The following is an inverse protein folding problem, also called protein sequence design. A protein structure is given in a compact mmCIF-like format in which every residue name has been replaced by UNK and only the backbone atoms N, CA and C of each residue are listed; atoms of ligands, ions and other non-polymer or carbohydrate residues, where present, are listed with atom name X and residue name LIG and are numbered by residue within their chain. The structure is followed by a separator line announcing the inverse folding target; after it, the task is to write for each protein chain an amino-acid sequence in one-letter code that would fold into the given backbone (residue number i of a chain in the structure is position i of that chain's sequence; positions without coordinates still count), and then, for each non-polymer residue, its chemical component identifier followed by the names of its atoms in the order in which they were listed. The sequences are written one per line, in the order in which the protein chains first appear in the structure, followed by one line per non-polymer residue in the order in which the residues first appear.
data_IF_177231174782
#
_entry.id   IF_177231174782
#
_cell.length_a   1.000
_cell.length_b   1.000
_cell.length_c   1.000
_cell.angle_alpha   90.00
_cell.angle_beta   90.00
_cell.angle_gamma   90.00
#
_symmetry.space_group_name_H-M   'P 1'
#
loop_
_entity.id
_entity.type
_entity.pdbx_description
1 polymer ?
#
# COMPACT_ATOMS: atom_id res chain seq x y z
N UNK A 1 -33.52 14.76 15.04
CA UNK A 1 -32.49 14.24 16.01
C UNK A 1 -33.39 15.78 17.01
N UNK A 2 -33.87 15.40 18.19
CA UNK A 2 -34.63 16.62 19.07
C UNK A 2 -32.82 16.79 20.17
N UNK A 3 -33.05 18.21 20.16
CA UNK A 3 -31.54 18.51 21.28
C UNK A 3 -32.36 18.03 22.44
N UNK A 4 -31.41 18.60 23.85
CA UNK A 4 -31.78 18.01 24.99
C UNK A 4 -32.54 18.90 25.65
N UNK A 5 -31.78 19.93 24.95
CA UNK A 5 -32.53 21.43 25.60
C UNK A 5 -33.63 22.06 25.15
N UNK A 6 -34.57 21.02 24.04
CA UNK A 6 -35.90 21.12 24.19
C UNK A 6 -36.54 20.29 25.12
N UNK A 7 -36.52 19.25 25.65
CA UNK A 7 -36.89 18.66 26.77
C UNK A 7 -36.82 18.68 28.08
N UNK A 8 -36.22 20.09 28.27
CA UNK A 8 -35.84 20.87 29.56
C UNK A 8 -37.13 21.51 30.14
N UNK A 9 -37.93 21.72 31.22
CA UNK A 9 -38.80 22.29 31.13
C UNK A 9 -38.01 23.83 30.93
N UNK A 10 -38.73 24.75 31.00
CA UNK A 10 -38.52 26.15 30.62
C UNK A 10 -38.80 26.62 32.05
N UNK A 11 -37.35 26.92 32.74
CA UNK A 11 -36.75 26.94 33.82
C UNK A 11 -36.13 26.77 34.73
N UNK A 12 -35.36 25.26 34.25
CA UNK A 12 -34.69 24.18 34.63
C UNK A 12 -33.56 24.70 34.84
N UNK A 13 -32.91 25.73 35.11
CA UNK A 13 -31.27 26.32 35.38
C UNK A 13 -30.52 25.51 36.36
N UNK A 14 -30.67 24.49 36.47
CA UNK A 14 -30.82 23.52 37.55
C UNK A 14 -29.19 22.16 36.59
N UNK A 15 -27.65 22.59 36.88
CA UNK A 15 -26.97 21.55 36.59
C UNK A 15 -26.76 19.99 36.65
N UNK A 16 -27.48 19.67 36.98
CA UNK A 16 -28.50 18.26 37.32
C UNK A 16 -29.91 18.04 36.66
N UNK A 17 -30.11 17.08 36.17
CA UNK A 17 -31.12 16.63 35.75
C UNK A 17 -31.63 14.95 36.13
N UNK A 18 -32.13 14.92 36.62
CA UNK A 18 -32.58 13.47 37.08
C UNK A 18 -33.38 12.82 36.48
N UNK A 19 -33.38 11.14 36.06
CA UNK A 19 -33.81 10.25 35.33
C UNK A 19 -33.82 9.03 35.80
N UNK A 20 -35.72 8.33 35.85
CA UNK A 20 -35.57 7.22 36.25
C UNK A 20 -34.64 6.16 35.33
N UNK A 21 -33.75 5.53 35.60
CA UNK A 21 -33.30 4.27 35.04
C UNK A 21 -34.66 3.14 35.01
N UNK A 22 -34.44 2.49 33.84
CA UNK A 22 -34.96 1.70 33.52
C UNK A 22 -34.17 0.19 33.26
N UNK A 23 -33.44 0.22 34.06
CA UNK A 23 -32.19 -1.04 34.50
C UNK A 23 -31.16 -0.64 34.99
N UNK A 24 -30.09 -1.37 35.19
CA UNK A 24 -28.78 -1.32 35.63
C UNK A 24 -27.47 0.04 35.34
N UNK A 25 -27.43 0.69 35.15
CA UNK A 25 -26.66 1.53 34.54
C UNK A 25 -24.86 1.79 35.42
N UNK A 26 -24.44 1.21 34.54
CA UNK A 26 -22.73 1.49 34.79
C UNK A 26 -22.50 2.61 34.94
N UNK A 27 -21.52 3.13 35.58
CA UNK A 27 -21.16 4.19 36.06
C UNK A 27 -19.94 4.75 34.54
N UNK A 28 -20.29 5.80 33.99
CA UNK A 28 -19.89 6.51 33.18
C UNK A 28 -19.75 5.57 31.79
N UNK A 29 -21.10 5.13 31.70
CA UNK A 29 -21.58 4.73 29.99
C UNK A 29 -22.59 5.75 29.56
N UNK A 30 -22.64 5.62 28.24
CA UNK A 30 -23.61 6.50 27.94
C UNK A 30 -24.98 6.16 28.07
N UNK A 31 -25.85 7.02 28.29
CA UNK A 31 -27.36 6.39 28.14
C UNK A 31 -28.34 6.78 26.79
N UNK A 32 -29.20 6.31 26.42
CA UNK A 32 -30.28 6.85 25.74
C UNK A 32 -31.64 7.26 27.11
N UNK A 33 -32.31 8.27 26.28
CA UNK A 33 -33.42 8.98 27.04
C UNK A 33 -35.09 8.09 25.66
N UNK A 34 -35.59 7.14 26.60
CA UNK A 34 -36.72 6.38 26.05
C UNK A 34 -37.99 7.46 26.32
N UNK A 35 -39.05 6.67 25.26
CA UNK A 35 -39.55 7.54 24.88
C UNK A 35 -41.27 7.70 26.17
N UNK A 36 -41.06 6.56 27.42
CA UNK A 36 -41.84 6.12 28.37
C UNK A 36 -40.74 8.00 29.26
N UNK A 37 -39.68 8.47 29.20
CA UNK A 37 -39.15 8.99 29.71
C UNK A 37 -38.20 8.29 30.81
N UNK A 38 -37.76 7.40 30.93
CA UNK A 38 -36.78 6.60 31.27
C UNK A 38 -35.54 6.12 30.47
N UNK A 39 -34.51 6.44 31.00
CA UNK A 39 -33.25 6.28 30.70
C UNK A 39 -32.54 4.55 30.83
N UNK A 40 -31.68 4.25 30.08
CA UNK A 40 -31.11 3.04 30.05
C UNK A 40 -29.66 3.40 29.79
N UNK A 41 -28.70 2.20 29.87
CA UNK A 41 -27.24 2.20 29.45
C UNK A 41 -27.34 1.81 27.70
N UNK A 42 -26.59 2.68 27.02
CA UNK A 42 -26.60 2.21 25.79
C UNK A 42 -25.64 1.06 25.58
N UNK A 43 -25.91 0.04 25.62
CA UNK A 43 -25.27 -1.82 25.36
C UNK A 43 -25.01 -1.45 23.87
N UNK A 44 -23.96 -0.71 24.06
CA UNK A 44 -22.99 -1.76 22.66
C UNK A 44 -22.87 -3.09 22.24
N UNK A 45 -23.95 -2.91 21.64
CA UNK A 45 -23.92 -4.50 20.93
C UNK A 45 -23.08 -4.21 20.37
N UNK A 46 -21.74 -4.60 19.84
CA UNK A 46 -21.19 -5.11 19.08
C UNK A 46 -21.41 -6.03 18.05
N UNK A 47 -22.65 -5.58 16.97
CA UNK A 47 -23.20 -5.94 15.94
C UNK A 47 -21.73 -6.42 15.53
N UNK A 48 -21.41 -7.40 15.31
CA UNK A 48 -20.45 -8.45 14.47
C UNK A 48 -20.90 -8.08 13.14
N UNK A 49 -20.84 -7.15 12.29
CA UNK A 49 -21.24 -6.90 11.19
C UNK A 49 -20.35 -7.59 10.79
N UNK A 50 -21.08 -9.24 10.34
CA UNK A 50 -20.88 -9.97 9.53
C UNK A 50 -20.90 -9.37 7.83
N UNK A 51 -20.05 -8.78 7.19
CA UNK A 51 -20.03 -8.79 6.30
C UNK A 51 -20.20 -9.74 6.10
N UNK A 52 -21.14 -10.24 4.85
CA UNK A 52 -20.89 -11.92 4.36
C UNK A 52 -19.84 -11.34 3.46
N UNK A 53 -18.69 -12.21 3.27
CA UNK A 53 -17.57 -12.06 2.56
C UNK A 53 -18.68 -12.66 1.30
N UNK A 54 -18.11 -11.66 0.15
CA UNK A 54 -18.31 -11.66 -1.46
C UNK A 54 -17.90 -12.93 -1.68
N UNK A 55 -18.41 -13.90 -2.69
CA UNK A 55 -18.14 -14.96 -3.60
C UNK A 55 -16.70 -14.74 -3.71
N UNK A 56 -16.06 -15.59 -3.13
CA UNK A 56 -14.51 -15.82 -3.75
C UNK A 56 -14.04 -16.71 -5.44
N UNK A 57 -13.33 -15.50 -5.96
CA UNK A 57 -13.27 -15.60 -7.05
C UNK A 57 -11.64 -15.84 -7.52
N UNK A 58 -11.40 -16.94 -8.49
CA UNK A 58 -10.03 -17.37 -8.38
C UNK A 58 -9.60 -16.69 -9.91
N UNK A 59 -8.47 -16.18 -9.74
CA UNK A 59 -7.71 -15.40 -11.11
C UNK A 59 -6.91 -16.26 -11.64
N UNK A 60 -6.50 -17.73 -10.76
CA UNK A 60 -5.37 -18.94 -11.29
C UNK A 60 -5.84 -20.04 -10.54
N UNK A 61 -5.92 -21.30 -11.36
CA UNK A 61 -6.37 -22.63 -10.35
C UNK A 61 -5.21 -23.16 -9.85
N UNK A 62 -4.00 -22.42 -10.31
CA UNK A 62 -2.75 -23.00 -9.59
C UNK A 62 -1.85 -22.06 -9.12
N UNK A 63 -1.13 -22.66 -8.17
CA UNK A 63 0.06 -22.18 -7.18
C UNK A 63 0.48 -20.91 -7.72
N UNK A 64 0.04 -19.88 -6.82
CA UNK A 64 0.45 -18.31 -7.07
C UNK A 64 1.49 -17.74 -6.13
N UNK A 65 2.13 -16.80 -6.31
CA UNK A 65 3.16 -16.25 -5.25
C UNK A 65 3.49 -14.56 -5.82
N UNK A 66 3.83 -13.63 -5.34
CA UNK A 66 4.26 -11.94 -5.32
C UNK A 66 3.37 -11.70 -6.52
N UNK A 67 2.25 -11.86 -5.11
CA UNK A 67 0.63 -11.39 -5.92
C UNK A 67 0.36 -9.94 -5.37
N UNK A 68 0.27 -8.84 -6.38
CA UNK A 68 0.22 -7.36 -6.47
C UNK A 68 -1.28 -7.50 -6.99
N UNK A 69 -1.99 -6.33 -6.60
CA UNK A 69 -3.31 -5.81 -6.99
C UNK A 69 -2.92 -4.27 -7.18
N UNK A 70 -3.73 -3.68 -8.20
CA UNK A 70 -3.57 -2.69 -8.34
C UNK A 70 -4.75 -1.81 -9.30
N UNK A 71 -5.59 -0.86 -8.83
CA UNK A 71 -7.10 -0.43 -9.07
C UNK A 71 -6.42 0.81 -10.17
N UNK A 72 -7.28 0.66 -11.56
CA UNK A 72 -7.51 1.69 -12.24
C UNK A 72 -8.09 3.14 -11.57
N UNK A 73 -7.41 3.98 -11.70
CA UNK A 73 -7.81 5.20 -10.87
C UNK A 73 -8.90 5.64 -12.28
N UNK A 74 -8.72 5.83 -13.19
CA UNK A 74 -9.80 6.04 -14.31
C UNK A 74 -10.96 5.39 -14.82
N UNK A 75 -11.26 3.79 -14.26
CA UNK A 75 -12.22 3.22 -14.21
C UNK A 75 -12.63 2.69 -13.10
N UNK A 76 -14.05 2.86 -12.54
CA UNK A 76 -14.77 2.51 -11.16
C UNK A 76 -14.75 1.05 -11.37
N UNK A 77 -14.34 -0.05 -10.50
CA UNK A 77 -14.42 -1.49 -10.88
C UNK A 77 -13.56 -2.60 -11.22
N UNK A 78 -12.48 -1.41 -11.81
CA UNK A 78 -11.22 -2.08 -12.81
C UNK A 78 -9.88 -1.65 -11.72
N UNK A 79 -9.64 -2.90 -11.49
CA UNK A 79 -8.47 -3.35 -11.12
C UNK A 79 -7.51 -4.57 -12.31
N UNK A 80 -5.87 -4.78 -12.18
CA UNK A 80 -5.06 -5.95 -12.44
C UNK A 80 -4.72 -6.53 -11.56
N UNK A 81 -4.58 -7.94 -11.45
CA UNK A 81 -3.80 -9.02 -10.65
C UNK A 81 -2.52 -8.73 -11.37
N UNK A 82 -1.06 -8.84 -10.55
CA UNK A 82 0.36 -9.41 -11.30
C UNK A 82 0.40 -10.15 -10.14
N UNK A 83 1.03 -11.48 -11.01
CA UNK A 83 1.60 -12.49 -9.79
C UNK A 83 2.38 -13.95 -10.85
N UNK A 84 3.63 -14.53 -9.92
CA UNK A 84 3.77 -15.53 -10.19
C UNK A 84 2.98 -16.75 -10.60
N UNK A 85 3.24 -17.10 -11.26
CA UNK A 85 2.55 -18.72 -11.46
C UNK A 85 2.93 -19.74 -12.48
N UNK A 86 2.70 -21.12 -11.91
CA UNK A 86 3.18 -22.13 -12.90
C UNK A 86 2.33 -22.08 -14.16
N UNK A 87 3.29 -22.50 -15.79
CA UNK A 87 2.42 -22.37 -16.76
C UNK A 87 2.40 -23.88 -17.00
N UNK A 88 1.39 -24.83 -16.50
CA UNK A 88 1.30 -26.01 -17.25
C UNK A 88 2.01 -27.06 -16.20
N UNK A 89 2.48 -26.39 -14.79
CA UNK A 89 3.17 -27.13 -14.29
C UNK A 89 4.97 -27.23 -14.30
N UNK A 90 4.79 -26.09 -15.46
CA UNK A 90 6.66 -25.62 -15.82
C UNK A 90 7.58 -25.29 -14.82
N UNK A 91 9.06 -25.26 -14.46
CA UNK A 91 9.51 -24.95 -14.55
C UNK A 91 10.41 -24.25 -15.22
N UNK A 92 10.98 -22.91 -15.57
CA UNK A 92 10.30 -21.80 -14.42
C UNK A 92 8.79 -21.05 -14.51
N UNK A 93 8.72 -20.89 -13.55
CA UNK A 93 7.67 -20.13 -13.12
C UNK A 93 7.34 -18.37 -13.73
N UNK A 94 6.22 -18.38 -14.68
CA UNK A 94 6.07 -17.41 -15.64
C UNK A 94 5.79 -15.85 -14.53
N UNK A 95 5.64 -15.01 -14.83
CA UNK A 95 4.55 -13.69 -14.68
C UNK A 95 3.61 -13.28 -15.49
N UNK A 96 2.36 -13.02 -14.78
CA UNK A 96 1.26 -13.07 -15.35
C UNK A 96 0.36 -12.05 -14.70
N UNK A 97 -0.15 -11.23 -15.69
CA UNK A 97 -1.31 -10.48 -15.75
C UNK A 97 -2.66 -11.24 -16.03
N UNK A 98 -3.64 -10.38 -14.93
CA UNK A 98 -5.09 -10.81 -15.36
C UNK A 98 -5.95 -9.19 -15.01
N UNK A 99 -6.56 -8.96 -15.70
CA UNK A 99 -7.46 -7.91 -15.40
C UNK A 99 -8.62 -8.15 -14.59
N UNK A 100 -9.14 -7.32 -13.40
CA UNK A 100 -10.45 -8.06 -12.88
C UNK A 100 -11.16 -6.98 -12.64
N UNK A 101 -12.60 -7.32 -12.47
CA UNK A 101 -13.37 -6.40 -12.39
C UNK A 101 -14.41 -6.68 -11.21
N UNK A 102 -15.07 -5.17 -10.66
CA UNK A 102 -15.65 -5.62 -9.01
C UNK A 102 -17.01 -5.23 -9.46
N UNK A 103 -18.32 -5.58 -9.09
CA UNK A 103 -19.55 -5.32 -9.55
C UNK A 103 -20.22 -5.81 -8.07
N UNK A 104 -20.80 -4.52 -7.29
CA UNK A 104 -20.91 -5.18 -6.16
C UNK A 104 -20.32 -5.76 -5.39
N UNK A 105 -20.52 -7.35 -4.71
CA UNK A 105 -19.68 -8.05 -3.76
C UNK A 105 -19.20 -8.69 -4.66
N UNK A 106 -19.11 -8.97 -5.81
CA UNK A 106 -18.70 -10.12 -7.01
C UNK A 106 -17.52 -9.48 -7.57
N UNK A 107 -16.20 -10.44 -7.51
CA UNK A 107 -15.13 -10.32 -8.82
C UNK A 107 -14.90 -11.06 -9.98
N UNK A 108 -14.95 -10.75 -10.73
CA UNK A 108 -14.91 -11.88 -12.10
C UNK A 108 -13.33 -11.11 -12.99
N UNK A 109 -12.59 -12.23 -13.53
CA UNK A 109 -11.39 -11.88 -14.10
C UNK A 109 -11.67 -11.83 -15.89
N UNK A 110 -10.71 -11.40 -16.71
CA UNK A 110 -10.43 -12.11 -17.85
C UNK A 110 -8.99 -12.98 -18.04
N UNK A 111 -9.22 -12.96 -19.28
CA UNK A 111 -8.09 -14.44 -19.44
C UNK A 111 -6.25 -13.73 -18.59
N UNK A 112 -5.84 -14.38 -18.34
CA UNK A 112 -4.41 -13.58 -17.79
C UNK A 112 -3.23 -14.05 -19.06
N UNK A 113 -2.32 -13.42 -19.16
CA UNK A 113 -1.56 -13.04 -20.12
C UNK A 113 -0.16 -13.19 -19.00
N UNK A 114 0.56 -13.68 -19.97
CA UNK A 114 1.97 -14.34 -19.49
C UNK A 114 2.65 -12.64 -19.93
N UNK A 115 3.87 -11.59 -19.21
CA UNK A 115 4.15 -10.82 -19.63
C UNK A 115 6.14 -11.10 -19.45
N UNK A 116 6.14 -12.05 -18.46
CA UNK A 116 7.59 -12.93 -18.46
C UNK A 116 7.69 -13.90 -18.58
N UNK A 117 8.29 -15.03 -19.38
CA UNK A 117 8.34 -16.63 -19.72
C UNK A 117 9.41 -16.63 -18.85
N UNK A 118 10.66 -16.19 -18.27
CA UNK A 118 11.53 -16.27 -17.26
C UNK A 118 11.18 -16.08 -16.19
N UNK A 119 12.21 -16.79 -14.94
CA UNK A 119 11.79 -17.39 -13.85
C UNK A 119 11.32 -15.76 -12.82
N UNK A 120 10.36 -15.55 -12.36
CA UNK A 120 9.71 -14.38 -12.43
C UNK A 120 9.34 -14.18 -10.83
N UNK A 121 10.63 -12.52 -10.08
CA UNK A 121 10.17 -12.96 -8.50
C UNK A 121 10.04 -11.17 -8.36
N UNK A 122 9.53 -10.83 -7.41
CA UNK A 122 9.62 -9.62 -6.79
C UNK A 122 8.93 -8.58 -7.58
N UNK A 123 7.28 -8.93 -7.86
CA UNK A 123 6.35 -8.30 -8.64
C UNK A 123 6.07 -7.46 -7.90
N UNK A 124 5.87 -6.13 -8.35
CA UNK A 124 5.46 -4.67 -8.27
C UNK A 124 4.61 -4.44 -9.36
N UNK A 125 3.59 -3.18 -8.95
CA UNK A 125 2.34 -2.97 -9.55
C UNK A 125 1.69 -1.91 -9.78
N UNK A 126 1.71 -0.69 -10.05
CA UNK A 126 1.15 0.37 -10.44
C UNK A 126 0.35 1.01 -11.54
N UNK A 127 -0.45 1.57 -11.22
CA UNK A 127 -1.53 2.05 -12.55
C UNK A 127 -0.76 3.70 -12.88
N UNK A 128 -0.44 3.83 -14.26
CA UNK A 128 -0.45 5.06 -14.44
C UNK A 128 -1.82 5.71 -14.54
N UNK A 129 -1.40 6.96 -13.16
CA UNK A 129 -3.29 7.84 -13.43
C UNK A 129 -3.30 8.62 -14.42
N UNK A 130 -2.35 8.80 -15.70
CA UNK A 130 -2.65 10.04 -16.86
C UNK A 130 -2.80 9.20 -17.45
N UNK A 131 -3.23 7.88 -17.98
CA UNK A 131 -3.49 6.87 -18.94
C UNK A 131 -4.28 5.56 -18.72
N UNK A 132 -5.83 5.98 -19.14
CA UNK A 132 -6.63 4.96 -18.94
C UNK A 132 -6.49 3.25 -19.70
N UNK A 133 -6.31 2.69 -18.32
CA UNK A 133 -6.22 1.28 -18.32
C UNK A 133 -4.85 0.86 -18.48
N UNK A 134 -3.45 1.69 -18.31
CA UNK A 134 -2.34 1.59 -18.20
C UNK A 134 -2.15 1.18 -17.20
N UNK A 135 -0.87 0.58 -17.05
CA UNK A 135 -0.25 0.02 -15.72
C UNK A 135 1.18 -0.34 -16.16
N UNK A 136 2.26 -0.05 -14.62
CA UNK A 136 3.96 -0.32 -14.96
C UNK A 136 3.51 -2.12 -13.85
N UNK A 137 4.38 -3.09 -14.55
CA UNK A 137 4.76 -3.93 -13.97
C UNK A 137 6.06 -4.06 -13.61
N UNK A 138 7.02 -4.00 -12.77
CA UNK A 138 8.29 -4.30 -12.36
C UNK A 138 8.34 -5.21 -11.31
N UNK A 139 9.75 -6.22 -12.05
CA UNK A 139 9.80 -7.62 -11.91
C UNK A 139 11.05 -8.12 -11.59
N UNK A 140 11.90 -9.51 -11.27
CA UNK A 140 13.03 -9.65 -11.28
C UNK A 140 12.85 -10.84 -12.59
N UNK A 141 13.66 -10.83 -13.30
CA UNK A 141 13.93 -12.11 -14.55
C UNK A 141 15.58 -12.42 -14.85
N UNK A 142 15.73 -13.17 -13.93
CA UNK A 142 17.94 -13.19 -14.42
C UNK A 142 18.13 -12.56 -13.77
N UNK A 143 17.99 -11.74 -12.54
CA UNK A 143 18.39 -11.00 -12.04
C UNK A 143 18.64 -9.65 -12.25
N UNK A 144 17.64 -9.02 -12.90
CA UNK A 144 18.01 -8.13 -13.32
C UNK A 144 16.28 -7.34 -13.14
N UNK A 145 16.19 -6.00 -12.49
CA UNK A 145 15.02 -5.29 -12.70
C UNK A 145 14.64 -4.95 -13.51
N UNK A 146 13.30 -5.59 -14.15
CA UNK A 146 12.88 -5.03 -15.90
C UNK A 146 11.81 -4.62 -15.30
N UNK A 147 10.81 -4.21 -16.44
CA UNK A 147 9.67 -3.58 -16.41
C UNK A 147 9.11 -3.39 -17.62
N UNK A 148 7.30 -3.68 -17.94
CA UNK A 148 6.67 -3.26 -19.22
C UNK A 148 5.75 -2.88 -18.72
N UNK A 149 5.07 -2.14 -19.40
CA UNK A 149 3.77 -1.54 -19.29
C UNK A 149 2.77 -2.63 -20.01
N UNK A 150 1.92 -2.46 -19.63
CA UNK A 150 0.71 -3.32 -19.80
C UNK A 150 -0.71 -2.34 -20.07
N UNK A 151 -1.46 -2.92 -21.23
CA UNK A 151 -3.08 -1.59 -21.70
C UNK A 151 -3.83 -2.90 -21.07
N UNK A 152 -5.31 -2.11 -20.30
CA UNK A 152 -5.90 -3.30 -20.62
C UNK A 152 -7.25 -2.68 -21.45
N UNK A 153 -8.14 -3.37 -21.33
CA UNK A 153 -9.26 -2.92 -22.49
C UNK A 153 -10.53 -3.54 -22.30
N UNK A 154 -11.19 -3.87 -21.98
CA UNK A 154 -12.33 -4.45 -21.26
C UNK A 154 -11.66 -5.04 -20.41
N UNK A 155 -11.85 -6.67 -20.97
CA UNK A 155 -11.32 -7.67 -19.71
C UNK A 155 -10.07 -8.55 -20.44
N UNK A 156 -9.34 -7.90 -21.52
CA UNK A 156 -8.49 -8.11 -22.09
C UNK A 156 -7.29 -7.16 -21.67
N UNK A 157 -5.89 -7.61 -21.86
CA UNK A 157 -4.85 -6.95 -21.89
C UNK A 157 -3.46 -7.27 -22.78
N UNK A 158 -3.03 -6.04 -23.24
CA UNK A 158 -1.58 -6.13 -23.61
C UNK A 158 -0.36 -5.87 -23.63
N UNK A 159 0.30 -6.47 -23.92
CA UNK A 159 1.75 -6.17 -23.09
C UNK A 159 2.79 -5.90 -23.68
N UNK A 160 3.72 -4.63 -23.46
CA UNK A 160 4.42 -4.12 -24.11
C UNK A 160 5.91 -5.09 -24.68
N UNK A 161 7.13 -4.25 -24.67
CA UNK A 161 7.87 -4.95 -24.31
C UNK A 161 9.05 -4.30 -23.23
N UNK A 162 9.73 -5.71 -22.71
CA UNK A 162 10.48 -5.59 -21.32
C UNK A 162 11.44 -4.49 -21.95
N UNK A 163 12.01 -3.44 -20.41
CA UNK A 163 12.86 -2.29 -20.30
C UNK A 163 13.73 -2.93 -19.04
N UNK A 164 15.40 -3.20 -19.22
CA UNK A 164 15.71 -3.21 -17.92
C UNK A 164 16.07 -1.75 -17.07
N UNK A 165 15.15 -1.58 -15.91
CA UNK A 165 15.96 -0.37 -14.98
C UNK A 165 16.71 -0.43 -14.66
N UNK A 166 17.98 -1.46 -14.08
CA UNK A 166 19.22 -1.33 -14.24
C UNK A 166 20.03 -2.43 -14.79
N UNK A 167 21.44 -2.13 -15.55
CA UNK A 167 22.50 -3.08 -15.67
C UNK A 167 22.80 -4.12 -14.97
N UNK A 168 22.05 -3.84 -13.30
CA UNK A 168 22.81 -5.75 -12.32
C UNK A 168 21.91 -5.66 -12.20
N UNK A 169 21.88 -6.27 -10.68
CA UNK A 169 20.93 -7.16 -10.28
C UNK A 169 20.04 -5.75 -9.26
N UNK A 170 19.16 -5.99 -9.25
CA UNK A 170 18.01 -5.04 -8.94
C UNK A 170 16.78 -5.39 -8.42
N UNK A 171 17.07 -6.26 -6.93
CA UNK A 171 16.00 -6.73 -5.62
C UNK A 171 15.01 -6.07 -5.17
N UNK A 172 13.97 -6.43 -4.58
CA UNK A 172 13.27 -5.75 -3.54
C UNK A 172 12.64 -4.49 -3.90
N UNK A 173 11.73 -4.19 -4.76
CA UNK A 173 11.22 -3.41 -5.56
C UNK A 173 10.00 -2.62 -4.69
N UNK A 174 9.94 -1.90 -4.45
CA UNK A 174 8.72 -0.52 -4.53
C UNK A 174 8.29 0.22 -6.05
N UNK A 175 7.44 0.53 -6.27
CA UNK A 175 6.98 1.43 -7.20
C UNK A 175 5.85 2.24 -7.10
N UNK A 176 5.72 4.08 -7.54
CA UNK A 176 4.72 4.58 -7.53
C UNK A 176 4.62 5.58 -8.14
N UNK A 177 3.81 6.24 -9.18
CA UNK A 177 3.89 7.20 -9.87
C UNK A 177 3.66 8.21 -9.27
N UNK A 178 4.55 9.37 -10.34
CA UNK A 178 4.43 10.82 -9.29
C UNK A 178 3.98 11.82 -9.37
N UNK A 179 2.58 11.97 -8.64
CA UNK A 179 1.37 12.83 -9.00
C UNK A 179 1.76 14.24 -9.72
N UNK A 180 0.72 14.22 -10.32
CA UNK A 180 1.06 15.70 -11.30
C UNK A 180 2.28 15.78 -12.07
N UNK A 181 2.69 14.71 -12.52
CA UNK A 181 4.22 14.68 -13.73
C UNK A 181 3.69 13.72 -13.98
N UNK A 182 3.29 13.86 -15.67
CA UNK A 182 2.18 13.12 -16.78
C UNK A 182 3.51 11.75 -16.97
N UNK A 183 2.92 10.44 -16.71
CA UNK A 183 3.29 9.21 -17.09
C UNK A 183 4.43 9.08 -16.63
N UNK A 184 5.18 9.81 -15.32
CA UNK A 184 6.10 9.50 -14.43
C UNK A 184 6.27 8.47 -13.34
N UNK A 185 6.67 7.60 -13.02
CA UNK A 185 7.16 6.91 -11.88
C UNK A 185 8.34 7.19 -11.28
N UNK A 186 8.94 6.54 -9.70
CA UNK A 186 9.63 5.96 -9.13
C UNK A 186 9.77 4.38 -9.30
N UNK A 187 10.79 3.93 -9.22
CA UNK A 187 10.73 2.26 -9.18
C UNK A 187 12.17 2.63 -8.31
N UNK A 188 12.15 1.70 -7.09
CA UNK A 188 13.03 2.00 -5.85
C UNK A 188 13.32 0.29 -5.80
N UNK A 189 15.00 0.30 -5.36
CA UNK A 189 15.36 -1.44 -5.13
C UNK A 189 16.90 -1.18 -4.80
N UNK A 190 16.92 -2.53 -4.51
CA UNK A 190 18.37 -3.20 -4.01
C UNK A 190 19.17 -3.60 -4.62
N UNK A 191 20.16 -2.72 -5.21
CA UNK A 191 21.26 -2.37 -6.53
C UNK A 191 22.36 -3.15 -6.13
N UNK A 192 22.84 -4.33 -7.29
CA UNK A 192 24.30 -5.23 -7.20
C UNK A 192 24.39 -5.83 -6.10
N UNK A 193 25.56 -6.36 -5.80
CA UNK A 193 26.00 -7.15 -4.42
C UNK A 193 26.32 -6.42 -3.22
N UNK A 194 26.53 -5.13 -3.24
CA UNK A 194 26.37 -4.34 -2.07
C UNK A 194 25.11 -4.27 -1.56
N UNK A 195 23.82 -4.46 -2.82
CA UNK A 195 22.61 -3.91 -2.17
C UNK A 195 22.51 -2.71 -1.87
N UNK A 196 23.07 -1.61 -3.03
CA UNK A 196 22.73 -0.62 -2.46
C UNK A 196 20.67 0.41 -2.89
N UNK A 197 20.60 0.51 -1.93
CA UNK A 197 19.26 1.54 -1.94
C UNK A 197 19.01 2.32 -3.13
N UNK A 198 18.15 1.92 -4.27
CA UNK A 198 18.41 2.85 -5.57
C UNK A 198 17.14 3.40 -5.81
N UNK A 199 16.48 4.54 -6.48
CA UNK A 199 15.77 5.29 -6.97
C UNK A 199 16.21 5.12 -8.37
N UNK A 200 15.36 5.08 -9.46
CA UNK A 200 15.25 5.59 -10.53
C UNK A 200 13.84 6.17 -11.03
N UNK A 201 14.14 7.55 -11.57
CA UNK A 201 12.87 7.50 -12.77
C UNK A 201 12.74 7.18 -13.89
N UNK A 202 11.26 6.55 -14.00
CA UNK A 202 10.99 5.92 -15.42
C UNK A 202 9.98 6.91 -16.06
N UNK A 203 9.71 6.97 -16.84
CA UNK A 203 8.77 7.87 -17.99
C UNK A 203 7.94 6.72 -18.85
N UNK A 204 7.05 6.45 -18.65
CA UNK A 204 6.42 5.93 -19.80
C UNK A 204 5.66 6.96 -21.29
N UNK A 205 6.27 6.11 -22.29
CA UNK A 205 5.63 6.57 -23.82
C UNK A 205 5.54 5.79 -24.24
N UNK A 206 3.77 5.49 -24.89
CA UNK A 206 3.02 4.40 -25.20
C UNK A 206 3.32 3.29 -24.54
N UNK A 207 3.58 1.85 -25.09
CA UNK A 207 3.73 0.81 -24.28
C UNK A 207 5.40 0.53 -24.56
N UNK A 208 6.31 2.09 -24.11
CA UNK A 208 8.01 2.17 -23.94
C UNK A 208 8.23 2.88 -22.83
N UNK A 209 9.41 2.33 -22.09
CA UNK A 209 9.74 3.17 -20.86
C UNK A 209 11.03 3.46 -21.04
N UNK A 210 11.59 4.56 -20.76
CA UNK A 210 12.86 5.50 -20.51
C UNK A 210 13.25 5.91 -19.16
N UNK A 211 14.47 5.56 -18.72
CA UNK A 211 15.18 5.98 -17.21
C UNK A 211 15.68 6.42 -17.66
N UNK A 212 15.55 7.62 -16.35
CA UNK A 212 16.62 9.05 -16.00
C UNK A 212 17.87 8.10 -15.26
N UNK A 213 18.84 9.11 -14.74
CA UNK A 213 19.90 8.61 -13.89
C UNK A 213 19.58 8.28 -12.26
N UNK A 214 20.13 7.19 -12.11
CA UNK A 214 20.05 6.24 -10.87
C UNK A 214 20.77 7.39 -9.84
N UNK A 215 19.45 7.47 -8.48
CA UNK A 215 20.09 8.16 -7.42
C UNK A 215 20.06 7.32 -6.18
N UNK A 216 21.07 7.23 -5.43
CA UNK A 216 21.29 6.40 -4.18
C UNK A 216 20.74 7.03 -3.14
N UNK A 217 19.63 5.92 -2.65
CA UNK A 217 19.04 6.79 -0.94
C UNK A 217 20.03 6.12 0.10
N UNK A 218 20.16 4.91 0.02
CA UNK A 218 20.85 4.55 0.89
C UNK A 218 22.04 3.83 0.26
N UNK A 219 24.00 3.71 0.93
CA UNK A 219 24.98 3.13 0.75
C UNK A 219 25.28 2.28 1.08
N UNK A 220 24.69 0.91 1.42
CA UNK A 220 24.66 -0.55 1.74
C UNK A 220 23.49 -1.12 1.42
N UNK A 221 23.83 -2.34 2.20
CA UNK A 221 22.35 -2.94 2.04
C UNK A 221 20.39 -2.69 2.38
N UNK A 222 19.90 -2.17 1.59
CA UNK A 222 18.96 -1.80 1.90
C UNK A 222 17.94 -3.24 1.10
N UNK A 223 16.91 -3.26 1.70
CA UNK A 223 16.34 -4.72 1.38
C UNK A 223 14.39 -4.43 1.38
N UNK A 224 13.99 -5.37 0.90
CA UNK A 224 12.34 -4.64 1.24
C UNK A 224 11.83 -3.58 0.95
N UNK A 225 12.28 -2.82 0.10
CA UNK A 225 12.04 -1.58 -0.25
C UNK A 225 10.97 -1.38 -1.05
N UNK A 226 10.03 -0.29 0.04
CA UNK A 226 8.50 0.56 -0.38
C UNK A 226 8.55 2.14 -0.22
N UNK A 227 7.90 2.35 -1.44
CA UNK A 227 7.81 3.75 -1.46
C UNK A 227 6.28 4.31 -1.94
N UNK A 228 5.67 5.77 -1.46
CA UNK A 228 4.66 5.89 -1.55
C UNK A 228 5.01 7.82 -2.04
N UNK A 229 4.00 8.35 -2.59
CA UNK A 229 4.38 9.89 -2.93
C UNK A 229 3.76 10.51 -1.82
N UNK A 230 3.54 11.31 -1.10
CA UNK A 230 2.55 12.20 -0.46
C UNK A 230 1.84 13.24 -1.05
N UNK A 231 0.18 12.62 -0.85
CA UNK A 231 -0.70 13.16 -1.79
C UNK A 231 -0.38 14.86 -1.35
N UNK A 232 -0.15 15.54 -0.54
CA UNK A 232 0.11 16.80 -0.34
C UNK A 232 0.88 17.95 -0.20
N UNK A 233 2.07 17.12 -0.88
CA UNK A 233 3.38 17.56 -0.97
C UNK A 233 4.13 17.34 -2.53
N UNK A 234 3.84 18.33 -3.25
CA UNK A 234 4.55 17.54 -4.40
C UNK A 234 6.09 16.95 -4.99
N UNK A 235 5.93 16.24 -5.25
CA UNK A 235 7.17 15.87 -5.71
C UNK A 235 7.86 15.07 -3.99
N UNK A 236 7.32 14.65 -3.17
CA UNK A 236 7.65 14.29 -1.92
C UNK A 236 7.01 12.82 -2.05
N UNK A 237 8.12 12.48 -1.81
CA UNK A 237 7.87 10.55 -0.89
C UNK A 237 8.35 10.16 -0.23
N UNK A 238 8.18 8.76 0.46
CA UNK A 238 8.77 8.01 1.78
C UNK A 238 9.11 6.62 1.12
N UNK A 239 10.29 6.50 1.03
CA UNK A 239 11.07 5.20 0.98
C UNK A 239 11.35 4.41 2.31
N UNK A 240 10.93 3.60 2.47
CA UNK A 240 11.17 2.56 3.34
C UNK A 240 12.07 1.37 2.92
N UNK A 241 12.80 1.06 4.10
CA UNK A 241 13.71 -0.24 3.76
C UNK A 241 14.17 -0.77 4.70
N UNK A 242 14.38 -2.35 4.91
CA UNK A 242 15.02 -3.34 5.93
C UNK A 242 16.94 -2.59 5.40
N UNK A 243 16.85 -2.17 6.58
CA UNK A 243 18.79 -1.32 6.73
C UNK A 243 19.65 -2.90 6.94
N UNK A 244 20.22 -3.64 6.33
CA UNK A 244 21.11 -5.30 6.74
C UNK A 244 22.54 -3.72 7.35
N UNK A 245 22.59 -2.94 6.78
CA UNK A 245 23.91 -1.97 7.30
C UNK A 245 24.09 -1.59 8.63
N UNK A 246 22.62 -1.70 9.32
CA UNK A 246 22.27 -0.83 10.80
C UNK A 246 20.93 -1.90 11.30
N UNK A 247 21.82 -3.80 11.35
CA UNK A 247 21.46 -4.53 12.20
C UNK A 247 19.96 -4.73 11.59
N UNK A 248 19.34 -4.52 10.80
CA UNK A 248 18.11 -5.26 10.04
C UNK A 248 17.11 -3.97 10.07
N UNK A 249 17.16 -2.97 10.70
CA UNK A 249 16.34 -2.31 11.53
C UNK A 249 15.30 -1.80 10.20
N UNK A 250 14.12 -1.41 10.52
CA UNK A 250 13.08 -1.01 9.68
C UNK A 250 13.52 0.61 9.99
N UNK A 251 13.27 1.34 8.74
CA UNK A 251 14.26 2.34 8.72
C UNK A 251 13.55 3.41 7.04
N UNK A 252 12.88 4.24 7.42
CA UNK A 252 12.58 5.39 6.21
C UNK A 252 13.35 6.63 6.37
N UNK A 253 13.38 7.29 5.03
CA UNK A 253 13.53 8.50 4.60
C UNK A 253 12.82 9.30 3.66
N UNK A 254 12.69 10.33 4.20
CA UNK A 254 12.12 11.41 2.68
C UNK A 254 12.80 11.58 1.65
N UNK A 255 12.14 11.44 0.26
CA UNK A 255 12.95 11.74 -0.88
C UNK A 255 11.72 13.10 -1.10
N UNK A 256 12.42 13.90 -2.11
CA UNK A 256 12.09 15.36 -3.08
C UNK A 256 12.71 15.46 -3.93
N UNK A 257 12.22 15.28 -5.45
CA UNK A 257 12.55 15.10 -6.77
C UNK A 257 11.95 16.69 -7.54
N UNK A 258 13.43 17.29 -7.61
CA UNK A 258 13.58 18.70 -8.43
C UNK A 258 13.91 18.17 -9.73
N UNK A 259 13.01 18.12 -11.00
CA UNK A 259 13.17 17.93 -12.78
C UNK A 259 13.68 16.71 -12.82
N UNK A 260 14.77 16.62 -12.99
CA UNK A 260 15.19 14.77 -12.49
C UNK A 260 16.24 14.05 -11.85
N UNK A 261 16.76 15.27 -10.69
CA UNK A 261 17.27 15.03 -9.70
C UNK A 261 16.39 14.56 -8.22
N UNK A 262 17.11 13.37 -7.66
CA UNK A 262 16.43 13.38 -6.20
C UNK A 262 17.26 13.71 -5.39
N UNK A 263 16.89 14.19 -4.01
CA UNK A 263 17.25 14.55 -2.60
C UNK A 263 16.89 13.56 -1.37
N UNK A 264 17.75 13.40 -0.68
CA UNK A 264 16.88 13.04 0.35
C UNK A 264 16.98 13.65 1.64
N UNK A 265 16.28 13.35 2.48
CA UNK A 265 16.14 14.13 3.95
C UNK A 265 17.16 12.66 5.09
N UNK A 266 17.16 13.18 6.48
CA UNK A 266 18.01 11.97 7.04
C UNK A 266 17.34 10.56 7.34
N UNK A 267 17.94 9.92 7.90
CA UNK A 267 17.06 8.78 7.45
C UNK A 267 16.45 8.28 8.88
N UNK A 268 15.20 7.94 9.51
CA UNK A 268 14.67 7.40 10.36
C UNK A 268 14.31 6.35 10.66
N UNK A 269 14.80 5.48 12.12
CA UNK A 269 14.37 4.14 12.15
C UNK A 269 13.22 4.09 12.96
N UNK A 270 12.22 3.04 12.32
CA UNK A 270 10.83 3.03 13.16
C UNK A 270 10.63 1.60 13.77
N UNK A 271 11.47 0.78 13.58
CA UNK A 271 11.46 -0.27 14.45
C UNK A 271 13.23 -1.00 14.75
N UNK A 272 13.97 -1.19 16.01
CA UNK A 272 14.84 -1.36 16.22
C UNK A 272 15.46 -2.83 16.12
N UNK A 273 14.48 -3.49 15.33
CA UNK A 273 14.54 -5.20 15.00
C UNK A 273 14.54 -5.20 13.70
N UNK A 274 15.21 -6.60 12.67
CA UNK A 274 14.48 -6.81 11.40
C UNK A 274 13.37 -6.89 11.66
N UNK A 275 12.56 -5.66 10.19
CA UNK A 275 11.64 -5.20 9.94
C UNK A 275 11.46 -5.56 7.77
N UNK A 276 10.88 -6.30 7.83
CA UNK A 276 10.16 -6.79 5.84
C UNK A 276 9.71 -5.73 5.93
N UNK A 277 9.87 -4.83 4.50
CA UNK A 277 8.25 -3.79 4.83
C UNK A 277 7.71 -4.63 3.80
N UNK A 278 6.51 -4.61 3.51
CA UNK A 278 5.41 -5.32 2.62
C UNK A 278 5.04 -3.92 1.91
N UNK A 279 4.56 -2.55 2.61
CA UNK A 279 3.94 -1.71 2.09
C UNK A 279 4.24 -0.34 2.96
N UNK A 280 4.30 0.99 2.00
CA UNK A 280 3.89 2.02 2.73
C UNK A 280 2.77 2.61 1.67
N UNK A 281 2.23 3.26 2.38
CA UNK A 281 0.49 4.00 1.96
C UNK A 281 0.12 5.26 2.58
N UNK A 282 0.31 6.18 2.18
CA UNK A 282 -0.48 7.55 2.31
C UNK A 282 -1.64 7.53 2.51
N UNK A 283 -2.05 8.53 3.85
CA UNK A 283 -3.69 8.95 3.80
C UNK A 283 -4.31 9.46 2.84
N UNK A 284 -4.30 10.02 2.01
CA UNK A 284 -4.65 10.74 0.93
C UNK A 284 -5.68 11.98 1.37
N UNK A 285 -6.53 11.53 2.46
CA UNK A 285 -7.51 12.28 3.46
C UNK A 285 -6.77 13.55 4.19
N UNK A 286 -6.07 12.39 4.95
CA UNK A 286 -5.27 13.60 6.52
C UNK A 286 -3.94 13.94 6.14
N UNK A 287 -3.35 13.89 4.82
CA UNK A 287 -2.14 14.62 4.46
C UNK A 287 -0.73 14.03 5.43
N UNK A 288 0.12 14.33 5.07
CA UNK A 288 1.64 14.50 5.65
C UNK A 288 1.67 12.70 6.65
N UNK A 289 0.95 11.59 6.45
CA UNK A 289 0.21 10.68 7.09
C UNK A 289 0.81 9.50 6.45
N UNK A 290 1.42 8.72 6.39
CA UNK A 290 1.66 7.13 6.07
C UNK A 290 1.19 6.06 7.26
N UNK A 291 1.21 4.89 6.20
CA UNK A 291 1.46 3.47 7.36
C UNK A 291 2.51 3.05 6.60
N UNK A 292 3.35 2.41 7.61
CA UNK A 292 4.06 1.10 7.14
C UNK A 292 3.40 0.06 7.65
N UNK A 293 3.55 -1.07 6.50
CA UNK A 293 3.27 -2.57 7.02
C UNK A 293 4.35 -3.41 6.83
N UNK A 294 4.64 -4.38 8.02
CA UNK A 294 6.06 -4.97 7.88
C UNK A 294 5.44 -6.25 8.88
N UNK A 295 6.78 -6.97 8.65
CA UNK A 295 7.10 -8.39 8.86
C UNK A 295 8.40 -7.61 10.44
N UNK A 296 7.68 -7.92 11.85
CA UNK A 296 8.50 -7.81 12.61
C UNK A 296 9.09 -8.83 13.40
N UNK A 297 10.65 -9.09 13.04
CA UNK A 297 11.54 -10.16 13.50
C UNK A 297 11.94 -10.21 14.69
N UNK A 298 11.87 -9.18 15.29
CA UNK A 298 11.92 -8.53 17.12
C UNK A 298 11.10 -9.25 17.83
N UNK A 299 9.70 -9.10 16.98
CA UNK A 299 8.21 -9.57 18.03
C UNK A 299 7.77 -10.83 16.80
N UNK A 300 8.41 -12.19 16.77
CA UNK A 300 8.12 -13.25 16.11
C UNK A 300 7.58 -13.30 14.71
N UNK A 301 8.45 -12.02 14.42
CA UNK A 301 7.51 -12.29 12.56
C UNK A 301 6.49 -11.82 12.42
N UNK A 302 5.79 -11.28 13.53
CA UNK A 302 4.26 -10.88 13.45
C UNK A 302 4.02 -9.55 12.59
N UNK A 303 2.50 -9.61 11.64
CA UNK A 303 2.37 -8.87 11.37
C UNK A 303 1.79 -7.44 11.80
N UNK A 304 2.81 -6.13 11.55
CA UNK A 304 2.90 -5.06 12.25
C UNK A 304 2.49 -3.70 11.86
N UNK A 305 1.98 -2.79 12.10
CA UNK A 305 1.83 -1.84 11.44
C UNK A 305 2.54 -0.35 12.23
N UNK A 306 3.01 0.74 11.67
CA UNK A 306 3.02 2.19 12.30
C UNK A 306 2.92 3.35 11.23
N UNK A 307 2.05 4.19 12.41
CA UNK A 307 2.09 5.75 11.72
C UNK A 307 3.23 6.45 11.66
N UNK A 308 3.75 6.63 10.60
CA UNK A 308 4.44 7.60 10.24
C UNK A 308 4.11 8.90 10.09
N UNK A 309 4.75 10.25 10.22
CA UNK A 309 4.46 11.93 10.36
C UNK A 309 5.15 12.33 9.20
N UNK A 310 5.35 13.26 8.05
CA UNK A 310 6.26 14.00 7.60
C UNK A 310 5.97 15.77 7.87
N UNK A 311 6.92 16.19 8.54
CA UNK A 311 7.07 17.53 8.57
C UNK A 311 8.50 17.57 7.89
N UNK A 312 8.20 18.48 6.56
CA UNK A 312 9.35 18.63 5.74
C UNK A 312 10.16 17.90 5.30
N UNK A 313 11.73 17.04 5.47
CA UNK A 313 12.10 16.15 5.44
C UNK A 313 12.38 15.17 6.61
N UNK A 314 11.43 15.75 7.53
CA UNK A 314 11.60 14.41 9.23
C UNK A 314 10.59 13.66 9.18
N UNK A 315 10.60 12.51 10.14
CA UNK A 315 9.71 11.63 9.87
C UNK A 315 9.45 11.35 11.42
N UNK A 316 8.40 11.40 12.02
CA UNK A 316 7.99 11.17 13.48
C UNK A 316 7.11 9.81 13.22
N UNK A 317 7.07 8.98 14.55
CA UNK A 317 6.47 7.56 14.32
C UNK A 317 5.23 7.89 15.38
N UNK A 318 4.47 6.95 15.57
CA UNK A 318 3.81 6.79 16.70
C UNK A 318 3.71 5.66 17.28
N UNK A 319 2.75 4.89 17.95
CA UNK A 319 2.89 3.46 18.53
C UNK A 319 2.70 2.24 17.48
N UNK A 320 3.55 1.06 17.46
CA UNK A 320 3.31 0.16 16.26
C UNK A 320 2.21 -0.61 17.30
N UNK A 321 1.37 -1.49 16.20
CA UNK A 321 0.43 -1.69 16.79
C UNK A 321 0.58 -3.63 15.35
N UNK A 322 0.17 -4.19 16.44
CA UNK A 322 0.17 -5.70 15.84
C UNK A 322 -1.48 -6.20 15.11
N UNK A 323 -1.24 -6.06 14.30
CA UNK A 323 -2.63 -6.57 13.53
C UNK A 323 -2.77 -8.56 13.26
N UNK A 324 -1.83 -9.27 12.90
CA UNK A 324 -1.73 -10.71 13.18
C UNK A 324 -0.62 -10.88 14.08
N UNK A 325 -0.75 -11.71 15.15
CA UNK A 325 -0.06 -12.47 16.02
C UNK A 325 0.20 -13.97 15.82
N UNK A 326 -0.52 -14.82 14.69
CA UNK A 326 -0.44 -15.64 14.20
C UNK A 326 0.95 -16.18 13.47
N UNK A 327 1.52 -16.90 13.94
CA UNK A 327 2.79 -17.77 12.76
C UNK A 327 2.18 -18.46 11.47
#
# INVERSE_FOLDING_TARGET
MSNLSELLPAGAGGKNVSFVASGTLPNGQAVVLKADGTVEAVVQTSVAESIPAGAQSTFNAAISSFIQVAFDPSTSGKFVVAYRGANGGATPEYGFVAAGTVSGTSISFGTPVVFSSAGTTQIVLAYNPDSAGKFVVAYDAGSVAKTIVGTVSGTSITVGSEYAATSTWGGYKGISFIPNTPHKFILSFSKGSAGDGTIVIGTVSGTSISYGSESVFHSGAARWTAVDFNPNAVNTFVVGYYDAANSDYGTCAVGTISGTSISYGSHYVFNTAGSKIYSIDFDHAAGNKFVVTYEDEGNSAYGTAIVGTVSGTAISYGSEYVFNSGA
#
